data_IF_089968788041
#
_entry.id   IF_089968788041
#
_cell.length_a   1.000
_cell.length_b   1.000
_cell.length_c   1.000
_cell.angle_alpha   90.00
_cell.angle_beta   90.00
_cell.angle_gamma   90.00
#
_symmetry.space_group_name_H-M   'P 1'
#
loop_
_entity.id
_entity.type
_entity.pdbx_description
1 polymer ?
#
# COMPACT_ATOMS: atom_id res chain seq x y z
N UNK A 1 -9.58 -15.30 17.44
CA UNK A 1 -8.36 -15.90 17.05
C UNK A 1 -8.92 -15.75 15.48
N UNK A 2 -10.26 -15.65 15.09
CA UNK A 2 -10.57 -15.24 13.25
C UNK A 2 -9.79 -13.75 12.60
N UNK A 3 -10.03 -13.15 13.99
CA UNK A 3 -9.90 -11.51 13.94
C UNK A 3 -7.91 -11.55 13.21
N UNK A 4 -7.29 -12.42 14.22
CA UNK A 4 -5.91 -12.46 14.31
C UNK A 4 -5.51 -13.02 12.59
N UNK A 5 -6.12 -14.07 12.13
CA UNK A 5 -5.80 -14.98 10.86
C UNK A 5 -5.97 -13.95 9.60
N UNK A 6 -7.06 -13.50 9.98
CA UNK A 6 -7.49 -12.46 8.82
C UNK A 6 -6.52 -10.87 8.67
N UNK A 7 -6.26 -10.68 9.85
CA UNK A 7 -5.52 -9.60 10.08
C UNK A 7 -3.83 -10.69 9.34
N UNK A 8 -3.40 -11.46 9.87
CA UNK A 8 -2.47 -11.93 9.14
C UNK A 8 -2.04 -12.58 7.60
N UNK A 9 -3.44 -12.62 7.35
CA UNK A 9 -3.00 -13.61 5.68
C UNK A 9 -2.99 -11.44 5.09
N UNK A 10 -4.04 -10.97 5.07
CA UNK A 10 -3.80 -10.01 5.01
C UNK A 10 -2.21 -8.65 4.94
N UNK A 11 -1.73 -9.24 6.21
CA UNK A 11 -0.38 -8.03 6.06
C UNK A 11 0.78 -9.42 5.33
N UNK A 12 0.49 -11.06 5.20
CA UNK A 12 1.70 -11.23 4.66
C UNK A 12 1.39 -11.24 2.86
N UNK A 13 -0.03 -11.30 2.11
CA UNK A 13 -0.67 -10.94 1.01
C UNK A 13 0.01 -9.02 0.87
N UNK A 14 0.01 -7.97 1.58
CA UNK A 14 0.24 -7.05 1.16
C UNK A 14 1.59 -6.98 1.37
N UNK A 15 2.07 -7.31 2.24
CA UNK A 15 3.78 -7.68 2.08
C UNK A 15 4.22 -8.14 1.26
N UNK A 16 3.85 -9.32 0.64
CA UNK A 16 4.77 -10.26 -0.64
C UNK A 16 4.04 -9.09 -1.99
N UNK A 17 3.27 -8.44 -2.26
CA UNK A 17 2.81 -6.70 -3.54
C UNK A 17 3.88 -6.11 -3.34
N UNK A 18 4.37 -5.43 -1.58
CA UNK A 18 5.22 -4.50 -1.41
C UNK A 18 6.61 -4.59 -1.92
N UNK A 19 7.22 -5.75 -1.37
CA UNK A 19 8.59 -6.05 -1.90
C UNK A 19 8.17 -6.50 -3.83
N UNK A 20 7.35 -7.17 -4.11
CA UNK A 20 7.31 -6.88 -5.76
C UNK A 20 7.55 -5.93 -6.18
N UNK A 21 6.45 -4.73 -6.05
CA UNK A 21 6.52 -3.50 -6.19
C UNK A 21 7.80 -2.68 -5.94
N UNK A 22 8.32 -2.99 -4.83
CA UNK A 22 9.63 -2.09 -4.39
C UNK A 22 10.64 -2.37 -5.70
N UNK A 23 10.84 -3.49 -6.09
CA UNK A 23 11.57 -3.74 -7.45
C UNK A 23 11.34 -2.83 -8.41
N UNK A 24 10.43 -1.78 -8.65
CA UNK A 24 9.71 -1.35 -9.82
C UNK A 24 9.45 -2.30 -10.95
N UNK A 25 8.89 -3.36 -10.91
CA UNK A 25 7.67 -4.09 -11.33
C UNK A 25 6.23 -4.09 -10.79
N UNK A 26 5.33 -4.42 -11.72
CA UNK A 26 4.32 -4.92 -11.02
C UNK A 26 3.03 -3.53 -10.95
N UNK A 27 3.56 -2.54 -11.75
CA UNK A 27 2.68 -1.66 -11.97
C UNK A 27 1.33 -1.81 -12.71
N UNK A 28 1.35 -3.28 -13.31
CA UNK A 28 -0.18 -3.38 -13.53
C UNK A 28 -1.27 -4.00 -12.79
N UNK A 29 -0.53 -3.74 -11.13
CA UNK A 29 -1.65 -3.83 -9.66
C UNK A 29 -1.97 -2.99 -9.46
N UNK A 30 -1.38 -1.59 -10.15
CA UNK A 30 -2.05 -0.27 -9.79
C UNK A 30 -3.34 0.24 -10.71
N UNK A 31 -4.12 -0.21 -10.31
CA UNK A 31 -5.12 -0.07 -10.86
C UNK A 31 -5.93 1.56 -12.03
N UNK A 32 -5.46 2.52 -11.31
CA UNK A 32 -5.49 3.96 -11.57
C UNK A 32 -4.46 3.78 -13.06
N UNK A 33 -3.03 3.08 -13.03
CA UNK A 33 -2.31 2.64 -14.00
C UNK A 33 -2.46 2.05 -15.23
N UNK A 34 -3.41 0.77 -14.87
CA UNK A 34 -3.71 -0.49 -15.67
C UNK A 34 -5.15 0.14 -16.59
N UNK A 35 -5.96 0.85 -15.95
CA UNK A 35 -7.13 1.30 -16.66
C UNK A 35 -6.48 2.57 -17.70
N UNK A 36 -5.73 3.13 -17.93
CA UNK A 36 -4.84 4.09 -18.58
C UNK A 36 -4.84 3.36 -19.65
N UNK A 37 -4.77 4.78 -21.04
CA UNK A 37 -4.83 4.20 -22.58
C UNK A 37 -3.22 4.07 -22.65
N UNK A 38 -2.92 3.08 -23.81
CA UNK A 38 -1.40 2.89 -24.05
C UNK A 38 -0.66 4.55 -24.12
N UNK A 39 -0.93 5.44 -24.85
CA UNK A 39 -0.59 6.50 -25.13
C UNK A 39 0.04 7.02 -23.66
N UNK A 40 -1.25 6.84 -22.80
CA UNK A 40 -1.16 7.55 -21.72
C UNK A 40 -0.06 7.15 -20.22
N UNK A 41 0.21 5.66 -20.77
CA UNK A 41 0.64 5.42 -20.27
C UNK A 41 2.49 5.30 -20.24
N UNK A 42 2.76 5.62 -21.29
CA UNK A 42 4.18 6.30 -22.10
C UNK A 42 4.46 7.39 -21.16
N UNK A 43 3.36 8.16 -21.27
CA UNK A 43 3.83 9.52 -20.26
C UNK A 43 4.43 9.27 -18.84
N UNK A 44 4.08 8.16 -18.13
CA UNK A 44 4.77 7.43 -16.80
C UNK A 44 5.70 7.18 -16.82
N UNK A 45 6.89 7.26 -15.35
CA UNK A 45 8.25 6.47 -14.90
C UNK A 45 7.15 5.51 -14.24
N UNK A 46 6.78 4.47 -14.90
CA UNK A 46 6.67 2.76 -14.44
C UNK A 46 7.26 2.64 -13.17
N UNK A 47 8.39 2.73 -12.76
CA UNK A 47 9.33 2.14 -11.88
C UNK A 47 8.99 2.69 -11.05
N UNK A 48 9.00 4.89 -10.71
CA UNK A 48 8.93 5.19 -9.74
C UNK A 48 7.74 5.51 -9.33
N UNK A 49 6.68 5.12 -9.92
CA UNK A 49 4.96 4.42 -9.58
C UNK A 49 5.40 3.51 -9.03
N UNK A 50 5.70 2.05 -9.72
CA UNK A 50 6.13 0.91 -8.90
C UNK A 50 6.28 0.76 -7.57
N UNK A 51 7.67 1.61 -7.39
CA UNK A 51 8.46 1.81 -6.49
C UNK A 51 7.73 2.50 -5.23
N UNK A 52 6.71 3.42 -5.16
CA UNK A 52 6.49 4.75 -4.86
C UNK A 52 4.93 3.54 -4.03
N UNK A 53 4.22 3.07 -4.95
CA UNK A 53 3.11 2.11 -4.87
C UNK A 53 4.08 1.45 -3.31
N UNK A 54 4.95 0.58 -3.23
CA UNK A 54 5.57 -0.56 -2.84
C UNK A 54 5.99 -0.33 -1.23
N UNK A 55 6.32 1.22 -1.54
CA UNK A 55 6.32 2.09 -0.02
C UNK A 55 4.95 1.93 0.54
N UNK A 56 3.68 2.58 0.14
CA UNK A 56 2.89 2.39 0.82
C UNK A 56 1.99 1.00 1.03
N UNK A 57 2.50 -0.03 0.41
CA UNK A 57 1.69 -1.25 0.88
C UNK A 57 2.72 -1.60 1.81
N UNK A 58 3.99 -1.72 1.86
CA UNK A 58 4.75 -1.97 2.99
C UNK A 58 3.95 -0.86 4.38
N UNK A 59 3.26 0.30 4.87
CA UNK A 59 2.69 0.52 5.24
C UNK A 59 2.00 -0.10 5.92
N UNK A 60 0.72 -0.48 4.82
CA UNK A 60 -0.80 -0.46 5.07
C UNK A 60 -0.54 -2.12 5.58
N UNK A 61 0.59 -2.94 5.03
CA UNK A 61 1.29 -4.19 5.33
C UNK A 61 1.21 -4.48 7.26
N UNK A 62 2.96 -2.79 7.63
CA UNK A 62 2.33 -2.76 9.14
C UNK A 62 1.33 -2.56 9.84
N UNK A 63 -0.01 -2.02 9.32
CA UNK A 63 -0.83 -1.55 9.84
C UNK A 63 -2.29 -2.81 9.90
N UNK A 64 -1.76 -3.40 9.48
CA UNK A 64 -2.71 -4.90 9.77
C UNK A 64 -1.72 -5.69 10.81
N UNK A 65 -0.50 -5.74 10.73
CA UNK A 65 0.21 -6.34 11.69
C UNK A 65 0.69 -5.72 13.50
N UNK A 66 0.36 -4.29 13.28
CA UNK A 66 -0.45 -3.69 14.50
C UNK A 66 -2.12 -4.38 14.87
N UNK A 67 -2.95 -4.21 14.09
CA UNK A 67 -4.35 -5.18 14.43
C UNK A 67 -4.25 -6.42 14.48
N UNK A 68 -3.06 -7.23 14.02
CA UNK A 68 -3.15 -8.49 14.64
C UNK A 68 -2.74 -8.74 16.10
N UNK A 69 -1.58 -8.09 16.60
CA UNK A 69 -1.26 -7.65 17.63
C UNK A 69 -1.98 -6.94 18.81
N UNK A 70 -3.01 -6.40 18.23
CA UNK A 70 -3.80 -5.52 19.21
C UNK A 70 -4.82 -6.60 19.37
N UNK A 71 -5.14 -7.17 18.72
CA UNK A 71 -6.12 -8.88 18.74
C UNK A 71 -5.16 -9.74 20.01
N UNK A 72 -4.17 -10.14 19.53
CA UNK A 72 -3.38 -11.11 20.31
C UNK A 72 -3.27 -10.16 21.73
N UNK A 73 -2.79 -9.03 21.92
CA UNK A 73 -2.52 -8.46 23.13
C UNK A 73 -3.82 -7.61 23.71
N UNK A 74 -4.99 -7.86 23.80
CA UNK A 74 -6.34 -7.16 24.04
C UNK A 74 -5.72 -5.87 24.05
N UNK A 75 -5.20 -5.62 23.27
CA UNK A 75 -4.91 -3.60 23.39
C UNK A 75 -5.34 -2.91 22.32
N UNK A 76 -6.37 -1.93 22.82
CA UNK A 76 -6.95 -1.52 21.88
C UNK A 76 -6.19 -0.23 21.49
N UNK A 77 -4.99 0.61 21.81
CA UNK A 77 -4.31 0.88 21.78
C UNK A 77 -3.74 0.67 20.08
N UNK A 78 -3.27 0.13 19.92
CA UNK A 78 -2.86 -0.86 19.32
C UNK A 78 -3.51 -0.85 17.54
N UNK A 79 -5.02 -0.98 17.89
CA UNK A 79 -5.90 -1.00 17.18
C UNK A 79 -5.84 0.38 16.34
N UNK A 80 -5.88 1.59 17.44
CA UNK A 80 -6.31 2.72 17.21
C UNK A 80 -4.82 3.49 16.07
N UNK A 81 -3.72 3.25 16.74
CA UNK A 81 -2.57 3.53 16.09
C UNK A 81 -2.24 2.86 14.76
N UNK A 82 -3.17 1.28 14.30
CA UNK A 82 -2.98 0.84 13.18
C UNK A 82 -3.98 1.31 12.29
N UNK A 83 -5.00 2.34 12.53
CA UNK A 83 -6.21 2.43 11.78
C UNK A 83 -5.77 4.17 11.29
N UNK A 84 -4.89 4.92 12.44
CA UNK A 84 -4.54 6.33 11.91
C UNK A 84 -3.64 5.92 11.01
N UNK A 85 -2.68 4.89 11.31
CA UNK A 85 -1.16 4.85 10.01
C UNK A 85 -2.29 4.43 8.96
N UNK A 86 -3.02 3.77 8.89
CA UNK A 86 -3.62 3.25 7.48
C UNK A 86 -4.38 4.15 6.64
N UNK A 87 -5.20 4.85 7.61
CA UNK A 87 -5.83 5.63 6.52
C UNK A 87 -4.93 6.72 6.28
N UNK A 88 -3.87 7.61 7.06
CA UNK A 88 -2.52 7.90 6.36
C UNK A 88 -2.28 7.77 5.90
N UNK A 89 -2.05 6.70 5.46
CA UNK A 89 -1.34 6.10 4.32
C UNK A 89 -1.84 5.93 3.02
N UNK A 90 -2.98 6.22 2.79
CA UNK A 90 -4.02 5.95 1.87
C UNK A 90 -4.55 7.68 1.51
N UNK A 91 -4.50 8.11 2.22
CA UNK A 91 -4.63 9.80 2.07
C UNK A 91 -3.58 10.54 1.36
N UNK A 92 -2.30 9.78 2.05
CA UNK A 92 -0.54 10.71 1.61
C UNK A 92 -0.87 9.56 0.32
N UNK A 93 -0.59 8.22 -0.08
CA UNK A 93 -0.73 7.77 -1.54
C UNK A 93 -1.76 8.54 -2.26
N UNK A 94 -3.16 9.04 -2.30
CA UNK A 94 -3.72 9.55 -2.86
C UNK A 94 -3.39 10.92 -3.42
N UNK A 95 -2.93 11.37 -2.55
CA UNK A 95 -2.36 13.13 -2.63
C UNK A 95 -1.33 13.15 -3.24
N UNK A 96 -0.26 12.42 -2.75
CA UNK A 96 0.82 12.74 -3.50
C UNK A 96 0.94 12.09 -4.58
N UNK A 97 0.34 10.82 -5.67
CA UNK A 97 0.22 10.22 -6.68
C UNK A 97 -0.70 11.27 -7.50
N UNK A 98 -1.82 12.01 -7.00
CA UNK A 98 -2.71 12.82 -8.02
C UNK A 98 -1.88 14.29 -8.07
N UNK A 99 -1.16 14.57 -7.34
CA UNK A 99 -0.39 16.22 -7.05
C UNK A 99 0.92 15.97 -7.89
N UNK A 100 1.06 17.51 -8.29
CA UNK A 100 2.31 17.72 -8.89
C UNK A 100 3.26 16.74 -10.29
N UNK A 101 2.15 16.08 -10.64
CA UNK A 101 2.59 15.51 -11.76
C UNK A 101 4.04 14.54 -11.52
N UNK A 102 4.10 13.83 -10.17
CA UNK A 102 4.98 13.64 -9.18
C UNK A 102 5.34 12.10 -10.73
N UNK A 103 4.80 11.63 -11.16
CA UNK A 103 5.53 9.97 -11.60
C UNK A 103 5.27 10.39 -13.18
N UNK A 104 5.08 11.59 -13.92
CA UNK A 104 5.55 11.83 -15.58
C UNK A 104 6.86 12.31 -15.81
N UNK A 105 7.32 11.09 -17.01
CA UNK A 105 8.33 11.76 -17.11
C UNK A 105 8.71 13.17 -17.22
#
# INVERSE_FOLDING_TARGET
MTGVIINLIGFITFFIIAVFLSKGKGAFLIAGFNTMSASEKDEYDKTALAKFMGKMMYGISFSLLLWAFSDIFNNQGLFIVGLILFIGIILFAIVYSNTGNRFKR
#
